data_IF_799273410167
#
_entry.id   IF_799273410167
#
_cell.length_a   1.000
_cell.length_b   1.000
_cell.length_c   1.000
_cell.angle_alpha   90.00
_cell.angle_beta   90.00
_cell.angle_gamma   90.00
#
_symmetry.space_group_name_H-M   'P 1'
#
loop_
_entity.id
_entity.type
_entity.pdbx_description
1 polymer ?
#
# COMPACT_ATOMS: atom_id res chain seq x y z
N UNK A 1 10.95 -2.32 -15.71
CA UNK A 1 12.92 -3.44 -16.34
C UNK A 1 12.54 -4.64 -15.31
N UNK A 2 11.83 -5.33 -15.00
CA UNK A 2 11.22 -6.59 -14.63
C UNK A 2 11.95 -6.89 -13.31
N UNK A 3 12.12 -6.40 -12.09
CA UNK A 3 12.49 -6.61 -10.84
C UNK A 3 11.18 -6.40 -9.96
N UNK A 4 11.74 -7.79 -9.04
CA UNK A 4 10.49 -8.37 -8.47
C UNK A 4 10.39 -6.95 -7.36
N UNK A 5 9.04 -6.71 -7.10
CA UNK A 5 8.32 -5.76 -6.30
C UNK A 5 8.92 -5.47 -4.57
N UNK A 6 9.19 -7.03 -4.24
CA UNK A 6 9.67 -6.91 -2.82
C UNK A 6 10.91 -6.66 -2.59
N UNK A 7 12.30 -6.87 -3.67
CA UNK A 7 13.69 -6.38 -3.97
C UNK A 7 13.63 -4.69 -4.25
N UNK A 8 12.67 -4.50 -5.46
CA UNK A 8 12.54 -3.17 -5.72
C UNK A 8 12.35 -2.25 -4.44
N UNK A 9 11.20 -2.55 -3.37
CA UNK A 9 10.77 -2.30 -2.37
C UNK A 9 12.12 -1.67 -1.61
N UNK A 10 12.74 -3.31 -1.23
CA UNK A 10 13.58 -3.10 -0.30
C UNK A 10 15.04 -2.16 -0.68
N UNK A 11 15.48 -2.25 -1.88
CA UNK A 11 16.14 -1.21 -2.20
C UNK A 11 16.22 0.35 -2.36
N UNK A 12 14.95 0.69 -2.84
CA UNK A 12 14.23 1.64 -2.53
C UNK A 12 14.72 2.46 -1.13
N UNK A 13 14.40 1.34 -0.08
CA UNK A 13 14.38 1.58 1.30
C UNK A 13 15.56 1.86 1.82
N UNK A 14 16.89 0.70 1.64
CA UNK A 14 18.18 1.27 2.00
C UNK A 14 18.32 2.56 1.05
N UNK A 15 18.67 2.53 -0.14
CA UNK A 15 18.66 4.07 -0.27
C UNK A 15 18.07 5.44 -0.52
N UNK A 16 16.92 5.23 0.54
CA UNK A 16 16.30 6.47 1.55
C UNK A 16 15.27 6.94 -0.23
N UNK A 17 14.96 6.03 -0.62
CA UNK A 17 14.34 6.62 -1.91
C UNK A 17 15.47 7.29 -3.21
N UNK A 18 16.56 7.23 -3.47
CA UNK A 18 17.44 7.45 -4.17
C UNK A 18 17.60 6.80 -5.46
N UNK A 19 16.10 6.74 -6.31
CA UNK A 19 16.05 5.86 -7.59
C UNK A 19 17.23 5.38 -8.36
N UNK A 20 18.00 6.49 -8.80
CA UNK A 20 18.73 5.99 -9.87
C UNK A 20 20.04 5.15 -9.00
N UNK A 21 20.60 5.49 -7.63
CA UNK A 21 21.53 4.20 -7.49
C UNK A 21 20.53 3.10 -7.08
N UNK A 22 19.66 2.80 -6.57
CA UNK A 22 18.78 2.14 -6.03
C UNK A 22 18.50 1.18 -7.36
N UNK A 23 18.31 1.63 -8.88
CA UNK A 23 18.26 1.19 -10.00
C UNK A 23 19.40 0.68 -10.58
N UNK A 24 21.12 1.28 -10.13
CA UNK A 24 22.05 1.09 -10.72
C UNK A 24 22.81 0.00 -9.71
N UNK A 25 22.83 -0.12 -8.55
CA UNK A 25 22.40 -1.58 -7.89
C UNK A 25 21.86 -2.25 -7.99
N UNK A 26 20.46 -2.32 -8.04
CA UNK A 26 19.65 -3.86 -8.61
C UNK A 26 20.00 -4.08 -9.87
N UNK A 27 20.65 -3.32 -11.01
CA UNK A 27 21.45 -3.87 -12.58
C UNK A 27 22.54 -4.66 -11.73
N UNK A 28 23.25 -4.01 -10.93
CA UNK A 28 24.66 -4.54 -10.72
C UNK A 28 24.55 -6.28 -10.01
N UNK A 29 23.81 -6.04 -8.93
CA UNK A 29 23.44 -7.42 -8.64
C UNK A 29 22.03 -8.39 -8.96
N UNK A 30 21.93 -7.78 -10.40
CA UNK A 30 21.57 -9.04 -11.04
C UNK A 30 19.89 -9.15 -10.97
N UNK A 31 19.07 -7.79 -10.24
CA UNK A 31 17.99 -7.93 -9.80
C UNK A 31 17.63 -8.97 -8.68
N UNK A 32 18.33 -9.42 -7.68
CA UNK A 32 18.42 -9.45 -6.78
C UNK A 32 18.92 -8.96 -5.16
N UNK A 33 18.34 -8.84 -4.36
CA UNK A 33 18.66 -7.73 -3.15
C UNK A 33 19.24 -8.85 -1.78
N UNK A 34 20.07 -8.59 -0.89
CA UNK A 34 20.36 -9.82 -0.47
C UNK A 34 19.02 -9.64 0.83
N UNK A 35 18.60 -10.91 1.46
CA UNK A 35 17.55 -11.32 2.19
C UNK A 35 17.44 -9.81 3.47
N UNK A 36 18.75 -9.33 3.97
CA UNK A 36 19.04 -8.28 5.07
C UNK A 36 18.16 -7.47 5.10
N UNK A 37 18.30 -7.10 3.56
CA UNK A 37 17.00 -5.62 3.09
C UNK A 37 15.53 -6.19 3.12
N UNK A 38 15.67 -7.05 2.54
CA UNK A 38 13.93 -7.63 2.80
C UNK A 38 13.08 -7.87 4.12
N UNK A 39 13.82 -8.21 4.81
CA UNK A 39 13.50 -8.48 7.03
C UNK A 39 13.63 -6.78 7.14
N UNK A 40 14.51 -5.94 6.49
CA UNK A 40 14.08 -4.34 6.69
C UNK A 40 13.31 -3.53 6.73
N UNK A 41 12.33 -4.30 5.43
CA UNK A 41 11.25 -3.09 4.82
C UNK A 41 9.98 -3.38 5.93
N UNK A 42 9.46 -2.64 6.11
CA UNK A 42 8.24 -2.80 7.30
C UNK A 42 7.52 -3.39 6.50
N UNK A 43 7.29 -4.88 6.75
CA UNK A 43 5.94 -5.27 6.56
C UNK A 43 4.77 -4.87 6.43
N UNK A 44 3.66 -4.44 6.09
CA UNK A 44 2.94 -4.14 6.37
C UNK A 44 1.89 -4.82 7.88
N UNK A 45 2.32 -4.48 8.64
CA UNK A 45 1.36 -5.28 10.04
C UNK A 45 1.31 -3.70 10.80
N UNK A 46 0.17 -3.44 10.95
CA UNK A 46 -0.39 -2.21 11.40
C UNK A 46 0.09 -2.42 13.08
N UNK A 47 1.26 -2.22 13.34
CA UNK A 47 1.76 -2.37 14.56
C UNK A 47 2.22 -0.56 14.79
N UNK A 48 1.32 -0.10 15.78
CA UNK A 48 1.58 1.27 15.54
C UNK A 48 3.04 1.51 16.45
N UNK A 49 3.85 2.04 15.75
CA UNK A 49 5.34 2.19 16.54
C UNK A 49 4.49 2.89 18.05
N UNK A 50 4.87 2.73 19.25
CA UNK A 50 4.69 3.56 20.43
C UNK A 50 6.18 4.11 20.49
N UNK A 51 6.17 5.29 19.59
CA UNK A 51 7.16 6.24 19.81
C UNK A 51 7.19 7.09 21.25
N UNK A 52 7.47 6.84 21.85
CA UNK A 52 7.26 7.40 23.17
C UNK A 52 7.55 9.20 23.01
N UNK A 53 6.32 9.75 22.52
CA UNK A 53 6.01 10.79 22.01
C UNK A 53 5.21 11.36 22.99
N UNK A 54 5.48 12.48 23.54
CA UNK A 54 5.16 13.53 24.81
C UNK A 54 3.68 13.68 24.71
N UNK A 55 2.69 13.53 25.79
CA UNK A 55 1.75 14.09 25.68
C UNK A 55 0.79 14.91 24.59
N UNK A 56 1.77 15.83 24.86
CA UNK A 56 1.27 17.02 24.10
C UNK A 56 1.72 16.79 22.69
N UNK A 57 3.00 16.62 21.80
CA UNK A 57 3.14 16.18 20.64
C UNK A 57 2.15 15.09 20.21
N UNK A 58 1.63 14.24 20.87
CA UNK A 58 0.32 13.33 20.52
C UNK A 58 -0.96 13.78 20.59
N UNK A 59 -0.99 15.61 20.91
CA UNK A 59 -1.91 16.25 21.46
C UNK A 59 -2.34 17.11 19.90
N UNK A 60 -1.04 17.49 19.45
CA UNK A 60 -0.36 18.19 18.10
C UNK A 60 -0.35 17.26 16.94
N UNK A 61 -0.18 16.20 17.26
CA UNK A 61 -0.55 15.12 15.74
C UNK A 61 -1.74 14.89 15.58
N UNK A 62 -2.73 14.44 16.46
CA UNK A 62 -4.06 14.42 16.44
C UNK A 62 -5.18 16.02 16.00
N UNK A 63 -4.27 17.22 16.26
CA UNK A 63 -4.77 18.49 16.03
C UNK A 63 -4.59 18.53 14.38
N UNK A 64 -3.56 17.90 13.83
CA UNK A 64 -2.73 18.10 12.74
C UNK A 64 -3.47 17.16 11.73
N UNK A 65 -4.29 15.95 12.32
CA UNK A 65 -4.97 14.97 11.67
C UNK A 65 -6.20 15.61 11.40
N UNK A 66 -6.96 15.99 12.71
CA UNK A 66 -8.28 16.35 12.70
C UNK A 66 -8.42 17.73 11.53
N UNK A 67 -7.62 18.23 11.28
CA UNK A 67 -7.09 19.30 9.80
C UNK A 67 -7.52 18.96 8.89
N UNK A 68 -6.88 17.68 8.79
CA UNK A 68 -6.87 17.07 7.21
C UNK A 68 -8.14 16.12 6.82
N UNK A 69 -8.34 15.49 7.87
CA UNK A 69 -9.47 14.65 7.88
C UNK A 69 -10.85 15.22 6.84
N UNK A 70 -11.39 16.54 7.14
CA UNK A 70 -12.72 17.31 6.16
C UNK A 70 -11.97 17.58 4.95
N UNK A 71 -10.63 17.65 4.86
CA UNK A 71 -10.15 17.70 3.36
C UNK A 71 -9.78 16.64 2.61
N UNK A 72 -9.86 15.20 3.19
CA UNK A 72 -9.77 13.65 2.35
C UNK A 72 -11.29 14.01 1.67
N UNK A 73 -11.41 14.37 0.95
CA UNK A 73 -12.82 14.09 0.00
C UNK A 73 -13.30 12.33 0.28
N UNK A 74 -14.11 12.69 1.44
CA UNK A 74 -15.40 11.53 1.28
C UNK A 74 -15.77 11.65 -0.50
N UNK A 75 -15.21 11.12 -1.53
CA UNK A 75 -15.33 11.41 -3.10
C UNK A 75 -16.74 10.55 -3.32
N UNK A 76 -17.03 11.34 -4.00
CA UNK A 76 -18.22 9.96 -4.77
C UNK A 76 -18.21 9.32 -5.35
N UNK A 77 -16.69 8.74 -5.56
CA UNK A 77 -15.99 7.75 -5.74
C UNK A 77 -15.88 6.50 -4.91
N UNK A 78 -16.40 6.39 -3.40
CA UNK A 78 -16.84 4.91 -2.27
C UNK A 78 -17.41 3.99 -3.48
N UNK A 79 -17.14 3.93 -4.60
CA UNK A 79 -18.14 2.88 -5.39
C UNK A 79 -17.82 1.25 -5.71
N UNK A 80 -16.47 1.20 -4.83
CA UNK A 80 -16.41 -0.04 -3.96
C UNK A 80 -16.33 -0.38 -2.67
N UNK A 81 -17.82 -0.79 -1.69
CA UNK A 81 -18.08 -0.92 -0.97
C UNK A 81 -18.84 -2.70 -1.31
N UNK A 82 -18.39 -3.15 -2.15
CA UNK A 82 -18.60 -4.28 -2.51
C UNK A 82 -17.13 -5.36 -2.37
N UNK A 83 -17.52 -5.97 -0.89
CA UNK A 83 -16.03 -7.53 -0.87
C UNK A 83 -16.79 -8.08 -2.08
N UNK A 84 -15.12 -8.59 -2.91
CA UNK A 84 -15.18 -9.70 -3.47
C UNK A 84 -16.24 -10.86 -4.37
N UNK A 85 -16.92 -10.45 -2.81
CA UNK A 85 -18.05 -11.80 -1.98
C UNK A 85 -19.06 -11.34 -3.14
N UNK A 86 -18.97 -10.76 -2.52
CA UNK A 86 -20.53 -10.08 -3.31
C UNK A 86 -20.49 -9.38 -4.72
N UNK A 87 -19.26 -8.89 -4.92
CA UNK A 87 -19.47 -9.04 -6.77
C UNK A 87 -19.50 -10.25 -7.19
N UNK A 88 -19.02 -11.49 -6.84
CA UNK A 88 -19.26 -12.57 -7.65
C UNK A 88 -20.36 -13.23 -7.80
N UNK A 89 -21.47 -12.29 -6.98
CA UNK A 89 -22.78 -13.10 -6.97
C UNK A 89 -23.54 -12.30 -7.95
N UNK A 90 -23.51 -11.16 -7.73
CA UNK A 90 -24.12 -9.95 -9.28
C UNK A 90 -23.06 -10.38 -10.24
N UNK A 91 -22.37 -10.54 -10.78
CA UNK A 91 -21.97 -11.58 -11.69
C UNK A 91 -23.18 -13.04 -12.28
N UNK A 92 -22.99 -13.16 -11.33
CA UNK A 92 -23.44 -14.64 -11.82
C UNK A 92 -25.15 -14.47 -11.78
N UNK A 93 -25.84 -13.63 -10.95
CA UNK A 93 -27.24 -13.38 -11.48
C UNK A 93 -27.02 -12.72 -13.02
N UNK A 94 -26.07 -11.73 -12.99
CA UNK A 94 -26.19 -11.16 -14.92
C UNK A 94 -26.17 -12.25 -15.35
N UNK A 95 -24.98 -13.59 -15.56
CA UNK A 95 -24.81 -14.54 -16.37
C UNK A 95 -26.11 -15.31 -16.63
N UNK A 96 -27.30 -15.57 -15.40
CA UNK A 96 -28.41 -16.38 -15.35
C UNK A 96 -29.30 -15.44 -16.19
N UNK A 97 -29.56 -14.11 -15.97
CA UNK A 97 -30.17 -13.53 -16.58
C UNK A 97 -29.99 -13.39 -17.92
N UNK A 98 -28.72 -13.02 -18.66
CA UNK A 98 -28.49 -13.23 -19.78
C UNK A 98 -28.86 -14.45 -20.82
N UNK A 99 -28.66 -15.63 -19.92
CA UNK A 99 -28.40 -17.17 -20.06
C UNK A 99 -30.28 -17.65 -20.36
N UNK A 100 -31.05 -16.95 -19.69
CA UNK A 100 -32.35 -16.73 -19.80
C UNK A 100 -33.29 -15.82 -20.94
N UNK A 101 -32.46 -14.55 -21.52
CA UNK A 101 -32.93 -14.00 -22.41
C UNK A 101 -32.40 -14.32 -24.01
N UNK A 102 -31.75 -15.53 -23.84
CA UNK A 102 -30.98 -16.13 -25.28
C UNK A 102 -32.23 -17.89 -25.23
#
# INVERSE_FOLDING_TARGET
>A
MGFDETHSRAALYHFRGDIERCVEELIRMGGTVPHVWVEETPTTSSESTSSSKSPEEKAQEKEAIAMIVPDLHQGEEDHLDLDLIEEAQWLQEYISLVASLH
#
